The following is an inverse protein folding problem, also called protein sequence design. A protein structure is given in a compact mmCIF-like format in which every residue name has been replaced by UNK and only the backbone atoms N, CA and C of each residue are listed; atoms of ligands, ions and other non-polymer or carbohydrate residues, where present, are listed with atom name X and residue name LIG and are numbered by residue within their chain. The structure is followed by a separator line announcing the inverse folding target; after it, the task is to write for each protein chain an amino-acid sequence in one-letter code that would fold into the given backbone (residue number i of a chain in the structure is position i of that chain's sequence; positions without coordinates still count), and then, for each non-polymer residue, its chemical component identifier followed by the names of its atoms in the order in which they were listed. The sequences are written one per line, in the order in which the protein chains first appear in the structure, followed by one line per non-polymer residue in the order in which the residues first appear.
data_IF_980851124583
#
_entry.id   IF_980851124583
#
_cell.length_a   1.000
_cell.length_b   1.000
_cell.length_c   1.000
_cell.angle_alpha   90.00
_cell.angle_beta   90.00
_cell.angle_gamma   90.00
#
_symmetry.space_group_name_H-M   'P 1'
#
loop_
_entity.id
_entity.type
_entity.pdbx_description
1 polymer ?
#
# COMPACT_ATOMS: atom_id res chain seq x y z
N UNK A 1 -21.49 -26.59 -1.37
CA UNK A 1 -22.07 -25.52 -1.01
C UNK A 1 -20.92 -24.44 -1.09
N UNK A 2 -21.54 -23.34 -1.76
CA UNK A 2 -20.61 -22.15 -1.18
C UNK A 2 -20.19 -21.59 0.15
N UNK A 3 -18.78 -21.23 0.47
CA UNK A 3 -18.64 -21.22 1.74
C UNK A 3 -18.84 -19.82 2.12
N UNK A 4 -19.79 -18.82 1.62
CA UNK A 4 -20.75 -17.76 1.93
C UNK A 4 -21.40 -17.47 1.45
N UNK A 5 -22.32 -16.90 1.94
CA UNK A 5 -23.79 -16.41 1.18
C UNK A 5 -23.55 -15.06 0.65
N UNK A 6 -24.11 -14.41 -0.25
CA UNK A 6 -24.11 -13.40 -0.82
C UNK A 6 -23.84 -11.96 -0.12
N UNK A 7 -25.04 -12.22 0.70
CA UNK A 7 -24.93 -11.22 1.94
C UNK A 7 -23.79 -11.09 2.80
N UNK A 8 -23.57 -12.21 3.50
CA UNK A 8 -22.18 -12.17 3.94
C UNK A 8 -20.68 -11.95 3.43
N UNK A 9 -21.01 -12.01 1.79
CA UNK A 9 -19.53 -11.48 0.92
C UNK A 9 -19.82 -9.90 0.98
N UNK A 10 -20.59 -9.03 0.89
CA UNK A 10 -21.61 -7.79 0.94
C UNK A 10 -20.98 -7.36 2.07
N UNK A 11 -21.49 -7.47 3.13
CA UNK A 11 -21.01 -7.26 4.55
C UNK A 11 -19.65 -7.30 5.09
N UNK A 12 -18.95 -8.17 4.43
CA UNK A 12 -17.21 -8.11 4.62
C UNK A 12 -16.62 -7.51 3.90
N UNK A 13 -16.99 -6.85 2.73
CA UNK A 13 -16.66 -6.08 1.47
C UNK A 13 -16.71 -5.08 1.29
N UNK A 14 -18.24 -4.65 2.27
CA UNK A 14 -18.64 -3.42 1.96
C UNK A 14 -17.44 -2.33 2.34
N UNK A 15 -17.45 -1.31 2.12
CA UNK A 15 -16.70 0.16 2.45
C UNK A 15 -17.44 1.16 3.24
N UNK A 16 -17.36 0.79 4.45
CA UNK A 16 -17.69 1.92 5.17
C UNK A 16 -17.28 3.33 4.99
N UNK A 17 -18.28 3.92 5.19
CA UNK A 17 -18.38 5.63 4.86
C UNK A 17 -17.21 6.39 5.17
N UNK A 18 -16.10 6.44 5.09
CA UNK A 18 -15.01 7.96 4.92
C UNK A 18 -14.66 8.33 6.79
N UNK A 19 -13.81 7.33 6.86
CA UNK A 19 -13.14 7.90 7.96
C UNK A 19 -11.93 8.52 7.41
N UNK A 20 -11.35 10.02 8.05
CA UNK A 20 -10.29 10.85 7.33
C UNK A 20 -9.42 10.25 7.77
N UNK A 21 -8.61 9.16 8.21
CA UNK A 21 -7.81 8.70 9.38
C UNK A 21 -6.98 8.60 7.81
N UNK A 22 -5.71 8.79 7.98
CA UNK A 22 -4.81 8.07 6.82
C UNK A 22 -4.84 7.16 6.21
N UNK A 23 -4.44 6.08 7.47
CA UNK A 23 -4.45 4.42 6.92
C UNK A 23 -5.86 3.75 7.87
N UNK A 24 -6.75 3.33 6.82
CA UNK A 24 -7.82 2.59 7.60
C UNK A 24 -7.59 1.05 6.86
N UNK A 25 -7.61 0.21 7.94
CA UNK A 25 -8.05 -1.43 7.57
C UNK A 25 -9.12 -1.65 7.51
N UNK A 26 -10.09 -1.70 5.65
CA UNK A 26 -10.94 -1.68 5.04
C UNK A 26 -11.42 -2.94 5.31
N UNK A 27 -10.67 -3.82 4.90
CA UNK A 27 -10.72 -5.74 5.10
C UNK A 27 -9.84 -5.92 5.80
N UNK A 28 -9.43 -7.23 6.19
CA UNK A 28 -8.29 -8.11 6.54
C UNK A 28 -7.35 -8.01 5.74
N UNK A 29 -7.06 -7.90 4.36
CA UNK A 29 -6.91 -8.00 3.19
C UNK A 29 -6.14 -6.65 2.44
N UNK A 30 -7.01 -5.89 2.63
CA UNK A 30 -6.93 -4.35 2.62
C UNK A 30 -7.31 -3.30 3.06
N UNK A 31 -5.97 -2.34 2.52
CA UNK A 31 -5.71 -1.25 3.64
C UNK A 31 -6.00 -0.22 2.63
N UNK A 32 -6.79 1.17 3.16
CA UNK A 32 -7.24 1.91 2.17
C UNK A 32 -6.37 3.27 3.28
N UNK A 33 -5.73 3.89 2.13
CA UNK A 33 -5.10 5.05 2.35
C UNK A 33 -5.25 6.63 1.75
N UNK A 34 -5.86 7.12 2.70
CA UNK A 34 -6.11 8.48 2.62
C UNK A 34 -5.00 9.63 1.89
N UNK A 35 -4.99 9.70 0.92
CA UNK A 35 -3.33 10.48 0.62
C UNK A 35 -2.91 11.74 1.07
N UNK A 36 -2.87 12.36 2.13
CA UNK A 36 -2.66 13.53 1.88
C UNK A 36 -0.99 14.43 1.27
N UNK A 37 0.46 13.76 1.79
CA UNK A 37 1.37 13.99 1.21
C UNK A 37 2.05 12.69 0.17
N UNK A 38 2.64 11.74 0.71
CA UNK A 38 3.75 10.87 0.35
C UNK A 38 3.08 9.20 1.47
N UNK A 39 3.17 8.15 0.67
CA UNK A 39 3.53 6.96 1.11
C UNK A 39 3.92 6.09 0.59
N UNK A 40 4.86 5.11 1.32
CA UNK A 40 6.01 4.50 1.01
C UNK A 40 4.71 2.93 0.89
N UNK A 41 4.86 2.54 -0.51
CA UNK A 41 4.15 1.20 -0.91
C UNK A 41 5.18 0.04 -1.51
N UNK A 42 5.07 -1.17 -1.82
CA UNK A 42 5.65 -2.28 -2.69
C UNK A 42 4.78 -2.20 -3.32
N UNK A 43 5.99 -2.04 -4.82
CA UNK A 43 5.60 -2.51 -5.79
C UNK A 43 4.79 -3.47 -5.73
N UNK A 44 3.35 -3.40 -6.77
CA UNK A 44 2.27 -4.05 -7.11
C UNK A 44 1.21 -4.61 -5.52
N UNK A 45 1.54 -4.00 -4.55
CA UNK A 45 0.52 -3.67 -3.70
C UNK A 45 -0.97 -3.13 -3.80
N UNK A 46 -0.96 -2.04 -4.53
CA UNK A 46 -1.56 -1.18 -5.14
C UNK A 46 -2.58 -1.78 -5.60
N UNK A 47 -4.19 -2.02 -5.51
CA UNK A 47 -5.55 -2.63 -6.04
C UNK A 47 -6.20 -1.66 -7.10
N UNK A 48 -5.96 -0.68 -5.98
CA UNK A 48 -6.75 0.87 -6.61
C UNK A 48 -6.47 1.61 -6.26
N UNK A 49 -6.81 2.97 -6.84
CA UNK A 49 -6.72 4.41 -6.50
C UNK A 49 -7.83 5.62 -7.25
N UNK A 50 -8.30 6.65 -6.73
CA UNK A 50 -8.99 7.28 -6.62
C UNK A 50 -8.13 8.83 -6.70
N UNK A 51 -8.37 9.76 -7.83
CA UNK A 51 -7.69 11.18 -8.14
C UNK A 51 -6.83 10.69 -8.63
N UNK A 52 -5.98 12.01 -8.59
CA UNK A 52 -4.59 12.42 -9.47
C UNK A 52 -3.43 12.18 -8.31
N UNK A 53 -2.68 10.83 -8.21
CA UNK A 53 -1.64 10.53 -7.71
C UNK A 53 -0.57 10.41 -8.59
N UNK A 54 0.85 10.89 -8.03
CA UNK A 54 2.00 10.55 -8.79
C UNK A 54 3.06 9.32 -8.22
N UNK A 55 3.06 8.85 -9.05
CA UNK A 55 3.89 7.06 -8.35
C UNK A 55 5.39 7.50 -9.02
N UNK A 56 6.50 7.12 -7.78
CA UNK A 56 7.46 7.37 -8.19
C UNK A 56 8.35 6.29 -7.15
N UNK A 57 8.99 5.34 -8.39
CA UNK A 57 9.91 4.07 -8.00
C UNK A 57 10.99 4.75 -7.36
N UNK A 58 11.16 4.34 -5.81
CA UNK A 58 12.47 4.61 -4.99
C UNK A 58 13.62 3.54 -6.51
N UNK A 59 14.80 4.53 -6.42
CA UNK A 59 15.79 3.62 -7.63
C UNK A 59 16.45 3.64 -6.21
N UNK A 60 17.13 1.89 -7.23
CA UNK A 60 18.30 1.71 -6.36
C UNK A 60 19.32 2.25 -5.98
N UNK A 61 19.73 2.90 -6.46
CA UNK A 61 20.97 4.30 -6.13
C UNK A 61 20.66 5.55 -5.42
N UNK A 62 19.19 6.01 -4.65
CA UNK A 62 19.09 6.81 -3.94
C UNK A 62 19.68 6.67 -2.22
N UNK A 63 20.02 5.56 -2.37
CA UNK A 63 20.87 5.21 -1.35
C UNK A 63 22.06 4.97 -1.78
N UNK A 64 22.87 5.45 -2.54
CA UNK A 64 23.86 5.53 -3.70
C UNK A 64 25.18 4.41 -3.01
N UNK A 65 25.76 4.10 -3.98
CA UNK A 65 27.41 3.91 -3.68
C UNK A 65 28.05 3.51 -2.01
N UNK A 66 28.00 4.60 -1.25
CA UNK A 66 28.08 4.40 0.06
C UNK A 66 27.66 2.78 0.48
N UNK A 67 26.79 2.16 0.49
CA UNK A 67 26.33 0.92 1.33
C UNK A 67 27.23 0.00 0.25
N UNK A 68 27.58 0.11 -0.96
CA UNK A 68 28.69 -0.89 -1.82
C UNK A 68 29.91 -0.64 -1.55
N UNK A 69 30.33 0.46 -1.16
CA UNK A 69 31.69 0.99 -0.89
C UNK A 69 31.83 0.61 0.71
N UNK A 70 30.86 -0.14 1.46
CA UNK A 70 30.59 0.04 2.93
C UNK A 70 31.08 -1.55 2.99
N UNK A 71 30.49 -2.01 2.09
CA UNK A 71 30.73 -3.36 1.98
C UNK A 71 32.57 -3.97 0.87
N UNK A 72 33.08 -2.70 0.33
CA UNK A 72 34.39 -3.33 -0.16
C UNK A 72 35.42 -3.18 0.85
N UNK A 73 34.58 -2.45 1.94
CA UNK A 73 36.36 -1.49 2.72
C UNK A 73 36.51 -2.98 4.01
N UNK A 74 35.14 -3.71 4.23
CA UNK A 74 35.28 -4.69 5.04
C UNK A 74 35.29 -6.27 4.28
N UNK A 75 35.66 -6.21 3.43
CA UNK A 75 36.20 -7.58 2.42
C UNK A 75 37.90 -7.60 2.53
#
# INVERSE_FOLDING_TARGET
MSKYSIKEFIEATEVEEQSDEYFQLETPRILEVNLKEMVWAKLGSMVSYTGDIKFERERLLEHGTSRMFKKSVYE
#
